data_IF_276935802566
#
_entry.id   IF_276935802566
#
_cell.length_a   1.000
_cell.length_b   1.000
_cell.length_c   1.000
_cell.angle_alpha   90.00
_cell.angle_beta   90.00
_cell.angle_gamma   90.00
#
_symmetry.space_group_name_H-M   'P 1'
#
loop_
_entity.id
_entity.type
_entity.pdbx_description
1 polymer ?
#
# COMPACT_ATOMS: atom_id res chain seq x y z
N UNK A 1 4.95 -17.74 -9.81
CA UNK A 1 5.67 -16.85 -8.42
C UNK A 1 4.62 -16.28 -7.86
N UNK A 2 4.26 -16.53 -6.64
CA UNK A 2 3.82 -15.36 -5.59
C UNK A 2 4.61 -14.94 -5.52
N UNK A 3 4.09 -13.69 -6.03
CA UNK A 3 4.64 -12.21 -6.28
C UNK A 3 5.34 -11.49 -5.06
N UNK A 4 5.29 -11.98 -3.79
CA UNK A 4 5.66 -11.12 -2.36
C UNK A 4 7.41 -10.99 -2.27
N UNK A 5 7.84 -9.69 -2.97
CA UNK A 5 9.13 -9.27 -2.89
C UNK A 5 9.22 -8.81 -1.86
N UNK A 6 10.18 -9.16 -0.98
CA UNK A 6 10.79 -8.74 0.50
C UNK A 6 11.37 -7.41 0.41
N UNK A 7 11.32 -6.27 1.49
CA UNK A 7 12.46 -5.06 1.80
C UNK A 7 14.27 -5.37 1.62
N UNK A 8 14.59 -5.09 0.75
CA UNK A 8 16.05 -4.97 0.52
C UNK A 8 16.43 -5.97 -0.68
N UNK A 9 15.02 -6.96 -1.15
CA UNK A 9 15.51 -7.49 -2.29
C UNK A 9 15.70 -6.85 -3.72
N UNK A 10 16.78 -7.54 -4.13
CA UNK A 10 16.61 -7.07 -5.99
C UNK A 10 15.77 -7.23 -6.97
N UNK A 11 15.37 -6.03 -7.32
CA UNK A 11 14.31 -6.48 -8.79
C UNK A 11 15.31 -6.00 -10.08
N UNK A 12 14.55 -7.20 -11.16
CA UNK A 12 15.04 -7.01 -12.32
C UNK A 12 15.09 -5.37 -12.96
N UNK A 13 16.02 -5.41 -13.80
CA UNK A 13 16.48 -3.97 -14.38
C UNK A 13 15.14 -3.95 -15.47
N UNK A 14 15.02 -2.67 -15.79
CA UNK A 14 13.54 -2.38 -16.67
C UNK A 14 14.33 -3.32 -17.99
N UNK A 15 15.15 -3.37 -18.61
CA UNK A 15 15.39 -4.19 -19.59
C UNK A 15 15.18 -5.47 -19.64
N UNK A 16 15.42 -6.10 -18.43
CA UNK A 16 15.27 -7.67 -18.28
C UNK A 16 13.86 -8.00 -18.38
N UNK A 17 13.17 -7.24 -17.35
CA UNK A 17 11.38 -7.38 -17.25
C UNK A 17 11.19 -7.01 -18.30
N UNK A 18 11.24 -6.29 -18.95
CA UNK A 18 10.50 -5.81 -20.38
C UNK A 18 11.13 -7.46 -20.86
N UNK A 19 11.60 -8.05 -20.95
CA UNK A 19 12.18 -8.99 -22.15
C UNK A 19 11.75 -10.29 -21.01
N UNK A 20 11.48 -10.22 -20.25
CA UNK A 20 10.60 -11.47 -19.60
C UNK A 20 9.29 -11.31 -20.11
N UNK A 21 8.45 -10.34 -20.05
CA UNK A 21 7.40 -10.18 -20.00
C UNK A 21 6.60 -9.76 -21.23
N UNK A 22 7.47 -9.63 -22.16
CA UNK A 22 7.61 -9.42 -23.51
C UNK A 22 6.66 -7.88 -24.17
N UNK A 23 7.21 -7.22 -23.21
CA UNK A 23 6.26 -5.63 -22.99
C UNK A 23 7.43 -4.77 -23.15
N UNK A 24 6.76 -3.24 -23.95
CA UNK A 24 7.94 -2.19 -24.12
C UNK A 24 8.22 -1.76 -23.00
N UNK A 25 9.95 -1.61 -23.34
CA UNK A 25 10.93 -1.02 -22.17
C UNK A 25 10.10 0.16 -21.59
N UNK A 26 9.81 1.13 -22.54
CA UNK A 26 9.38 2.26 -22.18
C UNK A 26 7.98 2.07 -20.79
N UNK A 27 6.67 0.85 -21.05
CA UNK A 27 6.08 0.67 -20.71
C UNK A 27 6.67 0.58 -18.68
N UNK A 28 7.58 -0.40 -19.41
CA UNK A 28 8.65 -0.76 -17.51
C UNK A 28 9.14 0.53 -16.90
N UNK A 29 9.15 0.84 -17.72
CA UNK A 29 10.48 2.30 -17.27
C UNK A 29 9.37 3.27 -16.81
N UNK A 30 7.64 3.87 -16.79
CA UNK A 30 6.92 4.04 -16.49
C UNK A 30 6.92 3.59 -15.20
N UNK A 31 6.54 2.30 -15.17
CA UNK A 31 5.95 1.87 -14.03
C UNK A 31 6.72 1.26 -12.73
N UNK A 32 7.99 1.80 -13.29
CA UNK A 32 9.02 1.96 -12.35
C UNK A 32 9.63 3.26 -11.75
N UNK A 33 9.32 3.88 -12.66
CA UNK A 33 9.35 5.46 -12.33
C UNK A 33 8.30 5.66 -11.17
N UNK A 34 6.83 5.55 -11.42
CA UNK A 34 6.02 5.51 -10.41
C UNK A 34 5.97 4.74 -9.58
N UNK A 35 6.53 3.59 -9.45
CA UNK A 35 6.87 2.88 -8.11
C UNK A 35 8.04 3.49 -7.19
N UNK A 36 9.00 4.51 -7.89
CA UNK A 36 10.49 4.92 -7.50
C UNK A 36 9.90 6.43 -6.66
N UNK A 37 9.13 6.91 -7.59
CA UNK A 37 7.98 8.25 -6.83
C UNK A 37 7.33 8.36 -6.00
N UNK A 38 7.16 6.88 -5.77
CA UNK A 38 5.99 6.39 -4.74
C UNK A 38 6.69 5.56 -3.84
N UNK A 39 8.43 5.76 -4.07
CA UNK A 39 9.26 4.88 -2.48
C UNK A 39 9.03 3.72 -2.15
N UNK A 40 8.39 3.08 -3.38
CA UNK A 40 8.32 1.64 -3.49
C UNK A 40 9.75 0.81 -3.67
N UNK A 41 10.47 1.62 -4.67
CA UNK A 41 11.91 1.12 -5.05
C UNK A 41 12.84 2.12 -5.35
N UNK A 42 13.96 1.80 -4.75
CA UNK A 42 15.26 2.49 -4.61
C UNK A 42 16.17 2.14 -5.33
N UNK A 43 16.95 2.63 -6.70
CA UNK A 43 17.89 2.65 -7.25
C UNK A 43 18.91 3.04 -7.07
N UNK A 44 20.58 2.27 -6.38
CA UNK A 44 21.46 2.74 -6.34
C UNK A 44 22.46 2.59 -7.32
N UNK A 45 23.19 4.09 -8.01
CA UNK A 45 24.14 3.59 -8.82
C UNK A 45 25.28 2.86 -8.79
N UNK A 46 25.28 1.59 -9.87
CA UNK A 46 25.82 0.70 -10.05
C UNK A 46 25.91 -0.48 -9.11
N UNK A 47 24.64 -0.28 -8.26
CA UNK A 47 24.41 -1.56 -7.54
C UNK A 47 22.89 -2.60 -8.27
N UNK A 48 21.87 -1.21 -8.67
CA UNK A 48 21.08 -2.33 -9.32
C UNK A 48 19.60 -1.18 -8.67
N UNK A 49 18.20 -2.32 -8.55
CA UNK A 49 17.03 -1.39 -8.44
C UNK A 49 16.74 -2.58 -6.91
N UNK A 50 16.23 -1.94 -6.26
CA UNK A 50 15.74 -2.63 -4.65
C UNK A 50 14.68 -2.18 -3.90
N UNK A 51 13.33 -3.37 -3.86
CA UNK A 51 12.35 -2.55 -2.58
C UNK A 51 13.31 -2.04 -1.84
N UNK A 52 12.55 -0.83 -1.62
CA UNK A 52 12.52 0.27 -0.27
C UNK A 52 11.81 -0.63 0.97
N UNK A 53 12.90 -0.09 2.24
CA UNK A 53 12.18 -0.35 3.64
C UNK A 53 10.73 0.58 4.28
N UNK A 54 10.85 1.77 3.74
CA UNK A 54 10.36 2.71 4.31
C UNK A 54 9.15 2.84 3.85
N UNK A 55 8.44 2.50 2.61
CA UNK A 55 7.16 2.10 2.17
C UNK A 55 6.19 1.28 2.86
N UNK A 56 6.54 0.09 3.09
CA UNK A 56 5.36 -0.64 3.85
C UNK A 56 5.10 -0.01 5.10
N UNK A 57 5.96 0.77 6.68
CA UNK A 57 5.51 1.37 7.45
C UNK A 57 4.80 2.73 7.12
N UNK A 58 5.30 3.57 6.03
CA UNK A 58 4.49 4.45 5.51
C UNK A 58 3.45 4.16 4.76
N UNK A 59 3.21 3.06 4.06
CA UNK A 59 1.51 2.65 2.93
C UNK A 59 0.80 2.39 4.48
N UNK A 60 1.28 1.81 5.38
CA UNK A 60 0.46 1.11 6.41
C UNK A 60 0.34 2.51 7.71
N UNK A 61 1.09 3.36 7.43
CA UNK A 61 0.65 4.76 8.22
C UNK A 61 -0.18 5.63 7.37
N UNK A 62 -0.47 5.73 6.08
CA UNK A 62 -1.47 6.10 5.13
C UNK A 62 -2.79 5.36 5.12
N UNK A 63 -2.74 4.38 4.99
CA UNK A 63 -3.77 3.57 5.31
C UNK A 63 -4.40 4.15 6.90
N UNK A 64 -3.74 3.57 7.68
CA UNK A 64 -3.89 3.71 9.35
C UNK A 64 -4.42 5.48 9.16
N UNK A 65 -3.94 6.57 8.23
CA UNK A 65 -4.78 7.71 8.14
C UNK A 65 -6.35 8.04 7.66
N UNK A 66 -6.67 7.09 6.61
CA UNK A 66 -7.43 6.85 5.79
C UNK A 66 -8.63 6.42 6.84
N UNK A 67 -8.23 5.05 7.98
CA UNK A 67 -8.96 4.87 8.34
C UNK A 67 -9.69 5.05 9.74
N UNK A 68 -8.34 6.47 10.46
CA UNK A 68 -8.94 7.42 11.31
C UNK A 68 -9.96 8.74 10.63
N UNK A 69 -9.83 9.42 9.54
CA UNK A 69 -10.79 9.84 8.45
C UNK A 69 -12.34 9.38 8.59
N UNK A 70 -11.82 8.12 7.94
CA UNK A 70 -13.36 7.61 8.06
C UNK A 70 -14.34 7.40 9.40
N UNK A 71 -12.95 7.23 10.51
CA UNK A 71 -13.89 6.56 12.13
C UNK A 71 -14.36 8.28 12.65
N UNK A 72 -13.53 9.26 11.98
CA UNK A 72 -13.70 10.54 12.83
C UNK A 72 -15.36 10.79 12.38
N UNK A 73 -15.46 10.70 10.70
CA UNK A 73 -16.91 11.13 10.28
C UNK A 73 -17.89 10.12 11.09
N UNK A 74 -17.90 8.53 11.41
CA UNK A 74 -18.63 7.67 11.83
C UNK A 74 -18.85 8.18 13.17
N UNK A 75 -17.58 8.63 13.72
CA UNK A 75 -17.90 9.12 15.14
C UNK A 75 -18.76 10.36 15.96
N UNK A 76 -18.93 11.47 14.43
CA UNK A 76 -19.54 12.59 14.44
C UNK A 76 -20.86 12.26 14.15
N UNK A 77 -21.26 11.46 13.59
CA UNK A 77 -22.61 10.53 12.94
C UNK A 77 -23.08 9.76 14.26
N UNK A 78 -22.29 9.57 15.10
CA UNK A 78 -22.45 8.49 15.97
C UNK A 78 -23.16 9.27 17.29
N UNK A 79 -22.16 10.44 17.18
CA UNK A 79 -22.35 11.30 18.65
C UNK A 79 -23.82 12.11 18.32
N UNK A 80 -24.00 12.65 17.24
CA UNK A 80 -25.18 13.90 16.72
C UNK A 80 -26.62 12.79 17.00
N UNK A 81 -26.31 11.29 17.25
CA UNK A 81 -27.38 10.35 16.79
C UNK A 81 -27.77 9.75 18.57
N UNK A 82 -26.48 10.33 18.99
CA UNK A 82 -26.82 9.66 20.22
C UNK A 82 -26.50 8.28 20.64
N UNK A 83 -25.87 7.63 19.97
CA UNK A 83 -24.92 6.40 19.91
C UNK A 83 -24.20 6.78 20.82
N UNK A 84 -23.82 5.32 22.02
CA UNK A 84 -22.89 5.30 22.47
C UNK A 84 -21.86 4.69 22.10
N UNK A 85 -20.52 4.97 22.14
CA UNK A 85 -19.03 4.32 21.60
C UNK A 85 -19.60 2.81 21.93
N UNK A 86 -19.87 2.12 23.01
CA UNK A 86 -19.93 0.63 23.03
C UNK A 86 -21.12 -0.12 22.19
N UNK A 87 -21.97 0.88 21.37
CA UNK A 87 -22.89 0.64 20.21
C UNK A 87 -22.06 0.62 19.08
N UNK A 88 -21.51 2.01 18.87
CA UNK A 88 -20.57 1.84 17.74
C UNK A 88 -19.55 0.81 17.71
N UNK A 89 -18.95 0.38 18.69
CA UNK A 89 -17.96 -0.86 18.67
C UNK A 89 -18.50 -1.99 18.42
N UNK A 90 -20.22 -2.74 18.84
CA UNK A 90 -19.89 -3.78 18.07
C UNK A 90 -20.59 -3.47 17.18
N UNK A 91 -21.45 -2.48 16.45
CA UNK A 91 -21.86 -2.79 15.16
C UNK A 91 -20.92 -2.79 13.96
N UNK A 92 -19.37 -2.13 14.77
CA UNK A 92 -18.17 -2.42 14.00
C UNK A 92 -17.61 -4.07 13.95
N UNK A 93 -17.86 -4.54 14.59
CA UNK A 93 -17.65 -5.86 15.28
C UNK A 93 -18.40 -6.92 13.93
N UNK A 94 -19.97 -6.75 14.52
CA UNK A 94 -20.63 -7.65 13.48
C UNK A 94 -20.46 -7.56 11.83
N UNK A 95 -20.40 -5.83 11.45
CA UNK A 95 -19.74 -5.74 9.86
C UNK A 95 -18.56 -6.28 9.64
N UNK A 96 -17.04 -6.18 10.62
CA UNK A 96 -15.79 -6.78 10.06
C UNK A 96 -16.12 -8.13 10.00
N UNK A 97 -17.25 -8.99 10.70
CA UNK A 97 -17.32 -10.82 10.37
C UNK A 97 -18.45 -10.75 9.69
N UNK A 98 -18.63 -10.09 9.00
CA UNK A 98 -20.07 -10.44 7.77
C UNK A 98 -19.43 -10.69 6.51
N UNK A 99 -17.73 -9.97 6.24
CA UNK A 99 -17.36 -10.28 4.92
C UNK A 99 -16.39 -11.29 5.28
N UNK A 100 -16.09 -12.00 6.07
CA UNK A 100 -15.75 -13.30 6.16
C UNK A 100 -16.55 -14.73 5.82
#
# INVERSE_FOLDING_TARGET
MSGELKTGEAIPSVRSLAKSLHISILTVQKAYATLQEDGFIESTAGKGCYVSAQNQDFYLEEQQKKIEEHFTDAIEVARASGISLDKLINLLTLLYQEDE
#
